data_IF_078754615921
#
_entry.id   IF_078754615921
#
_cell.length_a   1.000
_cell.length_b   1.000
_cell.length_c   1.000
_cell.angle_alpha   90.00
_cell.angle_beta   90.00
_cell.angle_gamma   90.00
#
_symmetry.space_group_name_H-M   'P 1'
#
loop_
_entity.id
_entity.type
_entity.pdbx_description
1 polymer ?
#
# COMPACT_ATOMS: atom_id res chain seq x y z
N UNK A 1 24.96 5.70 15.25
CA UNK A 1 24.83 4.46 15.12
C UNK A 1 24.06 4.04 16.55
N UNK A 2 22.35 3.59 16.38
CA UNK A 2 21.79 3.07 17.48
C UNK A 2 22.64 1.84 18.27
N UNK A 3 22.24 1.73 19.40
CA UNK A 3 22.56 0.91 19.87
C UNK A 3 21.88 -0.37 20.35
N UNK A 4 21.73 -1.19 20.91
CA UNK A 4 20.77 -2.56 20.90
C UNK A 4 19.73 -2.13 21.98
N UNK A 5 20.27 -1.12 23.13
CA UNK A 5 19.47 -0.87 24.48
C UNK A 5 18.52 0.25 23.63
N UNK A 6 18.89 0.52 22.45
CA UNK A 6 17.49 1.84 22.10
C UNK A 6 16.40 0.93 21.46
N UNK A 7 16.46 -0.04 21.17
CA UNK A 7 14.55 -1.32 20.59
C UNK A 7 13.86 -1.63 21.67
N UNK A 8 13.25 -1.76 21.72
CA UNK A 8 12.02 -1.97 22.28
C UNK A 8 11.21 -3.91 22.46
N UNK A 9 11.56 -4.00 21.25
CA UNK A 9 11.82 -5.34 20.70
C UNK A 9 12.50 -5.97 20.00
N UNK A 10 12.96 -7.58 20.10
CA UNK A 10 13.91 -8.38 19.30
C UNK A 10 12.89 -9.24 19.10
N UNK A 11 12.91 -9.45 17.74
CA UNK A 11 12.54 -10.30 16.85
C UNK A 11 13.40 -11.06 16.13
N UNK A 12 13.40 -12.58 16.53
CA UNK A 12 14.40 -13.96 16.73
C UNK A 12 14.39 -14.81 15.77
N UNK A 13 15.54 -15.66 15.35
CA UNK A 13 14.97 -17.00 14.61
C UNK A 13 16.14 -17.67 14.92
N UNK A 14 15.61 -19.33 14.85
CA UNK A 14 16.49 -20.28 15.25
C UNK A 14 17.86 -19.91 14.72
N UNK A 15 18.76 -20.26 15.74
CA UNK A 15 20.48 -19.93 15.74
C UNK A 15 20.93 -18.21 15.74
N UNK A 16 19.72 -17.33 15.87
CA UNK A 16 19.98 -15.84 16.19
C UNK A 16 20.35 -15.39 17.68
N UNK A 17 21.74 -14.13 17.43
CA UNK A 17 22.46 -14.14 18.76
C UNK A 17 21.39 -14.35 20.08
N UNK A 18 21.38 -14.33 21.56
CA UNK A 18 20.92 -13.69 22.53
C UNK A 18 20.16 -12.21 22.27
N UNK A 19 19.07 -12.07 23.09
CA UNK A 19 19.11 -10.49 22.94
C UNK A 19 19.61 -9.97 24.10
N UNK A 20 19.77 -8.62 24.39
CA UNK A 20 20.23 -7.61 25.57
C UNK A 20 19.53 -7.74 26.31
N UNK A 21 19.73 -8.01 27.62
CA UNK A 21 18.88 -8.01 28.70
C UNK A 21 18.15 -6.55 28.73
N UNK A 22 16.62 -6.49 29.11
CA UNK A 22 15.42 -5.51 29.16
C UNK A 22 14.82 -5.40 27.91
N UNK A 23 15.10 -5.89 26.94
CA UNK A 23 14.50 -6.38 25.41
C UNK A 23 13.17 -6.92 25.48
N UNK A 24 12.30 -6.73 25.33
CA UNK A 24 10.95 -7.87 24.85
C UNK A 24 11.54 -9.15 23.47
N UNK A 25 11.23 -10.09 23.93
CA UNK A 25 11.85 -11.13 22.70
C UNK A 25 11.03 -12.26 22.27
N UNK A 26 11.07 -11.82 21.32
CA UNK A 26 10.11 -12.80 20.28
C UNK A 26 10.18 -13.71 19.33
N UNK A 27 10.51 -15.13 19.55
CA UNK A 27 10.89 -16.11 18.24
C UNK A 27 10.42 -16.46 17.39
N UNK A 28 10.53 -16.08 16.43
CA UNK A 28 10.06 -16.41 14.68
C UNK A 28 10.42 -17.78 14.32
N UNK A 29 9.88 -18.58 14.73
CA UNK A 29 10.25 -20.22 14.56
C UNK A 29 9.24 -20.60 13.28
N UNK A 30 10.66 -20.80 11.86
CA UNK A 30 9.77 -21.83 10.99
C UNK A 30 9.25 -22.94 11.28
N UNK A 31 8.08 -23.11 10.85
CA UNK A 31 7.11 -24.67 10.69
C UNK A 31 8.83 -25.70 9.93
N UNK A 32 8.33 -27.15 9.81
CA UNK A 32 8.86 -28.12 9.59
C UNK A 32 8.93 -29.06 8.10
N UNK A 33 7.62 -28.14 7.11
CA UNK A 33 6.63 -28.85 6.29
C UNK A 33 7.95 -28.97 5.14
N UNK A 34 8.83 -28.26 4.93
CA UNK A 34 9.54 -28.13 3.94
C UNK A 34 9.17 -27.34 2.38
N UNK A 35 8.51 -26.68 3.14
CA UNK A 35 7.69 -25.01 2.23
C UNK A 35 8.35 -23.81 3.04
N UNK A 36 9.36 -23.61 2.44
CA UNK A 36 9.99 -22.43 3.33
C UNK A 36 8.98 -21.02 3.09
N UNK A 37 8.43 -21.02 2.68
CA UNK A 37 7.45 -19.71 2.59
C UNK A 37 5.96 -20.21 3.69
N UNK A 38 5.47 -21.64 3.53
CA UNK A 38 4.48 -21.74 4.01
C UNK A 38 4.76 -21.60 5.96
N UNK A 39 6.55 -22.70 6.10
CA UNK A 39 6.77 -22.65 7.10
C UNK A 39 6.91 -21.60 7.79
N UNK A 40 7.66 -20.40 7.05
CA UNK A 40 7.65 -18.97 8.11
C UNK A 40 6.36 -18.12 8.11
N UNK A 41 5.17 -18.62 7.21
CA UNK A 41 4.36 -18.01 7.75
C UNK A 41 3.42 -18.77 9.03
N UNK A 42 3.26 -20.03 8.95
CA UNK A 42 3.39 -20.53 10.11
C UNK A 42 3.98 -20.25 11.18
N UNK A 43 5.11 -20.26 11.60
CA UNK A 43 5.95 -19.40 12.70
C UNK A 43 5.66 -18.19 12.82
N UNK A 44 5.31 -17.16 11.68
CA UNK A 44 4.68 -16.34 12.03
C UNK A 44 3.64 -15.97 12.70
N UNK A 45 2.52 -17.31 12.43
CA UNK A 45 1.33 -17.09 12.66
C UNK A 45 1.45 -17.63 14.68
N UNK A 46 2.66 -18.34 15.10
CA UNK A 46 2.74 -18.99 15.74
C UNK A 46 3.15 -17.90 16.52
N UNK A 47 4.14 -17.12 16.43
CA UNK A 47 4.87 -16.00 17.43
C UNK A 47 4.12 -14.87 17.70
N UNK A 48 2.69 -14.48 17.63
CA UNK A 48 2.26 -13.64 18.58
C UNK A 48 2.50 -12.58 18.10
N UNK A 49 3.21 -12.26 17.41
CA UNK A 49 3.39 -10.61 16.55
C UNK A 49 2.07 -10.08 16.48
N UNK A 50 1.54 -8.89 16.67
CA UNK A 50 0.87 -8.04 16.45
C UNK A 50 1.37 -6.44 15.26
N UNK A 51 0.13 -6.08 14.78
CA UNK A 51 0.89 -5.08 14.36
C UNK A 51 0.99 -3.66 14.97
N UNK A 52 0.45 -4.03 16.36
CA UNK A 52 0.81 -3.29 17.61
C UNK A 52 2.17 -2.71 18.16
N UNK A 53 2.87 -3.96 17.92
CA UNK A 53 4.20 -4.38 18.39
C UNK A 53 4.99 -3.54 17.16
N UNK A 54 4.76 -3.26 16.42
CA UNK A 54 5.56 -2.43 14.64
C UNK A 54 5.34 -1.37 15.24
N UNK A 55 4.84 -0.73 16.31
CA UNK A 55 4.45 0.54 16.18
C UNK A 55 5.98 1.51 17.25
N UNK A 56 6.50 0.36 17.86
CA UNK A 56 8.07 0.98 18.45
C UNK A 56 9.48 -0.10 17.73
N UNK A 57 9.87 0.84 18.64
CA UNK A 57 11.55 0.39 17.65
C UNK A 57 11.61 -1.41 17.80
N UNK A 58 11.82 -1.71 16.65
CA UNK A 58 12.05 -3.22 16.54
C UNK A 58 13.09 -3.50 15.73
N UNK A 59 13.99 -4.26 16.24
CA UNK A 59 14.76 -5.10 15.73
C UNK A 59 15.03 -6.30 15.35
N UNK A 60 15.37 -7.22 14.32
CA UNK A 60 15.62 -8.52 13.79
C UNK A 60 17.10 -8.58 14.26
N UNK A 61 17.50 -9.97 15.42
CA UNK A 61 18.36 -10.65 15.27
C UNK A 61 18.57 -11.80 14.67
N UNK A 62 19.94 -11.41 13.53
CA UNK A 62 19.86 -12.04 12.45
C UNK A 62 20.70 -13.73 13.04
N UNK A 63 20.36 -14.71 12.47
CA UNK A 63 21.03 -15.88 12.88
C UNK A 63 22.41 -15.76 11.68
N UNK A 64 23.58 -16.46 11.60
CA UNK A 64 25.13 -16.38 11.25
C UNK A 64 24.16 -17.31 9.69
N UNK A 65 25.07 -16.34 8.81
CA UNK A 65 24.94 -16.69 7.87
C UNK A 65 23.47 -16.24 6.82
N UNK A 66 23.53 -16.89 5.75
CA UNK A 66 21.80 -16.78 5.05
C UNK A 66 20.31 -17.04 5.59
N UNK A 67 20.20 -17.69 6.94
CA UNK A 67 19.42 -18.19 6.80
C UNK A 67 17.90 -17.22 7.46
N UNK A 68 18.83 -15.89 7.85
CA UNK A 68 17.75 -14.92 8.08
C UNK A 68 17.17 -14.60 7.41
N UNK A 69 17.36 -14.26 6.28
CA UNK A 69 16.68 -13.54 5.15
C UNK A 69 15.64 -13.94 5.38
N UNK A 70 15.29 -14.80 5.10
CA UNK A 70 13.61 -16.05 4.82
C UNK A 70 12.87 -14.83 5.65
N UNK A 71 12.63 -15.61 6.74
CA UNK A 71 12.13 -14.98 7.89
C UNK A 71 11.99 -13.09 8.27
N UNK A 72 12.86 -12.93 7.69
CA UNK A 72 13.35 -11.07 7.71
C UNK A 72 12.31 -10.49 6.36
N UNK A 73 12.28 -11.34 5.34
CA UNK A 73 11.81 -11.00 4.77
C UNK A 73 10.02 -11.18 4.81
N UNK A 74 9.82 -12.07 5.27
CA UNK A 74 8.28 -11.87 5.95
C UNK A 74 8.07 -11.15 6.93
N UNK A 75 8.97 -11.10 7.69
CA UNK A 75 8.86 -9.60 8.93
C UNK A 75 8.84 -8.39 8.31
N UNK A 76 9.09 -7.92 7.07
CA UNK A 76 9.18 -6.97 6.57
C UNK A 76 7.75 -6.70 6.09
N UNK A 77 7.10 -7.94 5.42
CA UNK A 77 5.84 -7.91 4.73
C UNK A 77 5.04 -7.63 5.73
N UNK A 78 4.93 -8.20 6.77
CA UNK A 78 4.08 -8.29 8.50
C UNK A 78 4.45 -6.64 8.74
N UNK A 79 5.24 -6.21 9.12
CA UNK A 79 5.74 -4.81 9.30
C UNK A 79 5.58 -3.59 8.52
N UNK A 80 5.36 -4.21 7.49
CA UNK A 80 4.92 -3.29 6.29
C UNK A 80 5.66 -1.73 5.98
N UNK A 81 7.14 -2.23 6.68
CA UNK A 81 8.15 -1.50 6.66
C UNK A 81 9.20 -2.27 6.50
N UNK A 82 10.41 -2.11 6.11
CA UNK A 82 12.17 -2.63 7.05
C UNK A 82 11.99 -1.83 8.04
N UNK A 83 12.64 -3.26 8.80
CA UNK A 83 12.60 -3.27 10.50
C UNK A 83 14.39 -3.69 10.22
N UNK A 84 15.20 -2.47 11.26
CA UNK A 84 16.51 -3.16 11.51
C UNK A 84 16.64 -4.00 11.62
N UNK A 85 17.82 -4.54 11.47
CA UNK A 85 18.24 -5.67 12.04
C UNK A 85 19.85 -6.06 12.43
N UNK A 86 20.18 -6.58 13.51
CA UNK A 86 21.62 -6.88 13.89
C UNK A 86 22.31 -8.17 13.41
N UNK A 87 23.25 -8.33 12.73
CA UNK A 87 23.96 -8.84 11.95
C UNK A 87 25.69 -9.06 12.38
N UNK A 88 25.90 -9.92 12.27
CA UNK A 88 28.03 -10.02 12.64
C UNK A 88 27.97 -9.35 13.37
N UNK A 89 28.01 -8.31 14.88
CA UNK A 89 28.18 -7.94 15.53
C UNK A 89 27.62 -6.07 15.30
N UNK A 90 26.92 -6.00 14.38
CA UNK A 90 26.56 -4.69 13.76
C UNK A 90 25.18 -4.22 13.72
N UNK A 91 24.64 -2.77 14.12
CA UNK A 91 23.42 -2.39 14.02
C UNK A 91 23.41 -2.18 12.78
N UNK A 92 22.45 -2.78 11.28
CA UNK A 92 21.85 -2.26 10.22
C UNK A 92 20.57 -1.47 10.30
N UNK A 93 20.76 -0.17 10.52
CA UNK A 93 19.63 0.70 10.17
C UNK A 93 18.87 0.95 8.87
N UNK A 94 18.44 0.27 8.60
CA UNK A 94 17.81 0.18 6.88
C UNK A 94 16.91 1.26 6.30
N UNK A 95 16.42 2.20 7.33
CA UNK A 95 16.06 3.48 7.37
C UNK A 95 16.92 4.06 6.09
N UNK A 96 18.38 4.24 7.05
CA UNK A 96 19.77 4.88 6.54
C UNK A 96 20.55 3.98 5.39
N UNK A 97 19.87 2.77 5.37
CA UNK A 97 20.37 2.54 3.86
C UNK A 97 19.77 2.15 2.83
N UNK A 98 20.55 2.45 1.78
CA UNK A 98 20.19 3.02 0.31
C UNK A 98 18.83 3.67 0.26
N UNK A 99 18.96 4.87 1.04
CA UNK A 99 17.74 5.76 0.92
C UNK A 99 16.98 6.32 -0.05
N UNK A 100 18.43 6.19 -1.33
CA UNK A 100 18.30 6.70 -2.73
C UNK A 100 18.39 5.81 -3.51
N UNK A 101 18.01 4.47 -3.09
CA UNK A 101 17.82 3.23 -4.28
C UNK A 101 17.30 4.09 -5.33
N UNK A 102 16.55 4.31 -5.65
CA UNK A 102 16.00 4.70 -6.82
C UNK A 102 16.49 5.73 -7.64
N UNK A 103 17.16 6.83 -6.99
CA UNK A 103 18.04 7.68 -7.51
C UNK A 103 19.24 7.32 -8.34
N UNK A 104 19.78 5.91 -7.90
CA UNK A 104 20.98 5.45 -8.31
C UNK A 104 20.62 5.23 -9.85
N UNK A 105 21.87 5.81 -10.63
CA UNK A 105 22.40 5.56 -11.71
C UNK A 105 22.10 4.46 -12.65
N UNK A 106 21.05 4.53 -13.84
CA UNK A 106 21.46 3.22 -14.70
C UNK A 106 21.64 3.31 -16.08
N UNK A 107 22.08 2.47 -16.59
CA UNK A 107 22.68 3.10 -18.27
C UNK A 107 21.52 2.76 -19.29
N UNK A 108 19.97 3.34 -18.72
CA UNK A 108 18.99 3.11 -19.32
C UNK A 108 18.40 1.82 -19.50
N UNK A 109 17.11 1.98 -20.39
CA UNK A 109 16.02 0.72 -20.84
C UNK A 109 16.70 -0.05 -21.42
N UNK A 110 16.90 -1.53 -21.27
CA UNK A 110 17.11 -2.10 -21.92
C UNK A 110 16.72 -2.39 -23.31
N UNK A 111 16.88 -2.57 -24.47
CA UNK A 111 15.92 -2.77 -25.99
C UNK A 111 15.25 -4.04 -25.70
N UNK A 112 15.77 -5.11 -25.54
CA UNK A 112 15.03 -6.27 -25.01
C UNK A 112 14.21 -6.42 -23.83
N UNK A 113 13.33 -7.43 -23.71
CA UNK A 113 12.50 -7.48 -22.55
C UNK A 113 13.79 -8.59 -21.44
N UNK A 114 14.12 -7.85 -20.94
CA UNK A 114 14.59 -8.99 -19.52
C UNK A 114 13.88 -9.71 -18.72
N UNK A 115 13.93 -11.25 -18.68
CA UNK A 115 13.15 -12.33 -18.44
C UNK A 115 13.27 -12.21 -16.57
N UNK A 116 14.80 -12.43 -16.52
CA UNK A 116 15.51 -12.56 -15.88
C UNK A 116 16.50 -11.92 -15.12
N UNK A 117 17.28 -11.65 -14.33
CA UNK A 117 18.75 -11.30 -14.23
C UNK A 117 19.12 -12.05 -12.54
N UNK A 118 20.44 -11.76 -12.64
CA UNK A 118 20.65 -12.75 -11.11
C UNK A 118 21.53 -11.07 -10.43
N UNK A 119 21.51 -11.06 -9.73
CA UNK A 119 22.37 -10.39 -8.50
C UNK A 119 23.27 -11.28 -7.67
N UNK A 120 24.77 -10.97 -7.39
CA UNK A 120 25.72 -11.68 -6.84
C UNK A 120 25.85 -12.97 -7.55
N UNK A 121 26.68 -14.05 -6.56
CA UNK A 121 27.16 -15.25 -7.07
C UNK A 121 28.08 -15.54 -8.56
N UNK A 122 27.93 -16.55 -8.79
CA UNK A 122 29.19 -16.93 -10.54
C UNK A 122 27.99 -16.21 -11.71
N UNK A 123 28.52 -16.18 -12.46
CA UNK A 123 27.83 -15.83 -13.90
C UNK A 123 27.09 -16.75 -14.46
N UNK A 124 25.51 -17.00 -14.69
CA UNK A 124 24.53 -17.64 -15.10
C UNK A 124 24.92 -17.37 -16.62
N UNK A 125 24.76 -18.89 -17.39
CA UNK A 125 24.48 -18.71 -18.61
C UNK A 125 22.95 -18.54 -19.13
N UNK A 126 22.96 -17.55 -20.07
CA UNK A 126 21.71 -17.31 -20.40
C UNK A 126 20.48 -16.26 -19.72
N UNK A 127 21.38 -15.53 -18.83
CA UNK A 127 20.97 -14.68 -17.85
C UNK A 127 21.91 -13.20 -17.18
N UNK A 128 21.69 -12.20 -17.79
CA UNK A 128 22.39 -11.34 -17.25
C UNK A 128 22.87 -10.82 -15.59
N UNK A 129 24.33 -11.51 -15.10
CA UNK A 129 24.74 -10.90 -13.69
C UNK A 129 25.20 -9.44 -13.78
N UNK A 130 24.74 -9.09 -12.49
CA UNK A 130 24.92 -8.19 -11.89
C UNK A 130 25.66 -8.38 -10.58
N UNK A 131 26.83 -7.67 -10.24
CA UNK A 131 27.92 -7.77 -8.90
C UNK A 131 27.54 -6.77 -8.38
N UNK A 132 27.72 -6.84 -6.73
CA UNK A 132 27.84 -6.02 -5.61
C UNK A 132 28.70 -6.47 -4.72
N UNK A 133 29.97 -5.62 -5.30
CA UNK A 133 31.07 -5.87 -4.37
C UNK A 133 30.19 -5.69 -2.46
N UNK A 134 30.65 -6.64 -1.91
CA UNK A 134 30.75 -6.34 -0.08
C UNK A 134 31.20 -5.38 0.07
N UNK A 135 30.30 -4.02 1.09
CA UNK A 135 31.14 -2.83 1.45
C UNK A 135 31.40 -1.73 0.60
N UNK A 136 30.88 -2.09 -0.89
CA UNK A 136 30.95 -0.96 -2.05
C UNK A 136 29.62 -0.81 -2.10
N UNK A 137 28.40 -0.70 -1.68
CA UNK A 137 27.23 -0.66 -2.02
C UNK A 137 26.81 0.71 -2.59
N UNK A 138 27.66 1.86 -2.33
CA UNK A 138 27.46 3.00 -2.79
C UNK A 138 28.32 3.65 -4.47
N UNK A 139 28.96 2.78 -5.20
CA UNK A 139 29.56 2.38 -5.81
C UNK A 139 28.88 1.61 -7.30
N UNK A 140 27.59 0.85 -7.28
CA UNK A 140 26.80 0.32 -8.24
C UNK A 140 27.12 1.10 -9.38
N UNK A 141 27.86 0.00 -10.55
CA UNK A 141 27.93 0.12 -12.13
C UNK A 141 26.67 0.40 -12.45
N UNK A 142 26.25 1.58 -13.24
CA UNK A 142 24.83 1.94 -14.13
C UNK A 142 24.24 0.88 -15.03
N UNK A 143 25.46 -0.23 -15.23
CA UNK A 143 24.78 -1.87 -15.84
C UNK A 143 24.66 -2.20 -15.09
N UNK A 144 24.96 -2.57 -14.14
CA UNK A 144 24.42 -3.36 -12.77
C UNK A 144 23.43 -2.90 -12.47
N UNK A 145 22.97 -2.07 -11.98
CA UNK A 145 21.75 -1.37 -11.57
C UNK A 145 20.80 -1.57 -12.39
N UNK A 146 20.62 -1.10 -14.33
CA UNK A 146 19.98 -1.50 -15.14
C UNK A 146 19.59 -2.92 -14.75
N UNK A 147 20.46 -4.00 -14.76
CA UNK A 147 19.74 -5.63 -14.36
C UNK A 147 18.58 -5.51 -13.32
N UNK A 148 19.42 -5.00 -12.31
CA UNK A 148 18.38 -4.88 -11.20
C UNK A 148 17.09 -4.14 -11.16
N UNK A 149 17.20 -3.45 -11.36
CA UNK A 149 15.90 -2.66 -12.29
C UNK A 149 15.17 -2.97 -12.90
N UNK A 150 15.70 -3.45 -14.09
CA UNK A 150 14.64 -3.45 -15.60
C UNK A 150 14.02 -5.27 -15.59
N UNK A 151 14.74 -6.09 -14.74
CA UNK A 151 14.58 -7.49 -14.81
C UNK A 151 13.86 -7.88 -14.24
N UNK A 152 12.63 -8.46 -15.25
CA UNK A 152 11.18 -8.76 -14.77
C UNK A 152 10.90 -9.82 -13.37
N UNK A 153 11.70 -10.46 -13.06
CA UNK A 153 12.19 -11.30 -11.85
C UNK A 153 14.06 -11.35 -12.15
N UNK A 154 14.09 -11.57 -10.48
CA UNK A 154 15.58 -10.96 -10.21
C UNK A 154 15.92 -12.28 -8.96
N UNK A 155 16.66 -13.22 -9.31
CA UNK A 155 17.58 -13.83 -8.45
C UNK A 155 18.82 -12.91 -7.71
N UNK A 156 18.76 -13.29 -6.36
CA UNK A 156 19.81 -13.07 -5.20
C UNK A 156 20.45 -14.15 -4.54
N UNK A 157 21.81 -14.51 -5.24
CA UNK A 157 22.96 -14.88 -4.34
C UNK A 157 23.58 -14.00 -3.36
N UNK A 158 23.17 -13.99 -1.96
CA UNK A 158 23.53 -13.50 -1.02
C UNK A 158 24.82 -13.85 -1.01
N UNK A 159 25.86 -13.01 -0.77
CA UNK A 159 26.92 -13.32 0.20
C UNK A 159 26.86 -13.73 1.26
N UNK A 160 27.82 -14.94 2.01
CA UNK A 160 27.78 -15.44 2.98
C UNK A 160 27.86 -15.55 4.69
N UNK A 161 28.35 -14.21 4.47
CA UNK A 161 27.86 -13.00 5.94
C UNK A 161 26.55 -12.71 6.41
N UNK A 162 26.04 -13.14 6.82
CA UNK A 162 24.79 -12.40 7.43
C UNK A 162 24.52 -10.68 7.47
N UNK A 163 25.57 -10.13 7.25
CA UNK A 163 25.52 -8.63 7.41
C UNK A 163 25.09 -8.12 5.99
N UNK A 164 26.43 -8.62 5.20
CA UNK A 164 26.57 -7.96 4.04
C UNK A 164 25.57 -8.46 2.68
N UNK A 165 24.80 -10.04 3.35
CA UNK A 165 23.60 -10.67 2.69
C UNK A 165 22.18 -9.96 3.08
N UNK A 166 21.95 -9.14 4.00
CA UNK A 166 21.17 -8.37 4.37
C UNK A 166 20.99 -6.53 3.53
N UNK A 167 22.41 -6.50 3.95
CA UNK A 167 22.44 -5.25 3.29
C UNK A 167 21.95 -5.53 1.59
N UNK A 168 22.78 -6.28 1.00
CA UNK A 168 22.82 -6.59 -0.54
C UNK A 168 21.25 -6.74 -0.69
N UNK A 169 20.40 -7.26 -0.12
CA UNK A 169 18.90 -7.45 -0.14
C UNK A 169 18.36 -6.32 0.05
N UNK A 170 18.56 -5.64 0.74
CA UNK A 170 17.96 -4.02 1.20
C UNK A 170 18.14 -3.00 0.05
N UNK A 171 19.39 -3.04 -0.47
CA UNK A 171 19.89 -2.68 -1.72
C UNK A 171 19.11 -2.95 -2.97
N UNK A 172 18.92 -4.05 -3.09
CA UNK A 172 18.61 -4.44 -4.21
C UNK A 172 16.38 -4.35 -4.09
N UNK A 173 16.20 -4.65 -3.05
CA UNK A 173 14.76 -4.18 -2.66
C UNK A 173 14.68 -2.39 -3.25
N UNK A 174 15.53 -1.81 -2.63
CA UNK A 174 15.47 -0.08 -2.94
C UNK A 174 15.79 0.29 -4.54
N UNK A 175 16.44 -0.81 -5.09
CA UNK A 175 16.94 -0.25 -6.93
C UNK A 175 15.56 -0.48 -7.28
N UNK A 176 14.62 -1.60 -7.22
CA UNK A 176 13.55 -2.50 -7.96
C UNK A 176 12.44 -1.47 -7.00
N UNK A 177 12.64 -0.39 -5.79
CA UNK A 177 11.46 0.35 -5.66
C UNK A 177 10.62 0.86 -6.79
N UNK A 178 9.63 1.00 -7.18
CA UNK A 178 8.63 1.53 -8.06
C UNK A 178 7.73 2.73 -7.46
N UNK A 179 6.76 1.57 -6.50
CA UNK A 179 5.52 2.29 -5.48
C UNK A 179 6.20 2.16 -4.12
N UNK A 180 6.69 0.65 -4.49
CA UNK A 180 7.27 -0.18 -2.52
C UNK A 180 8.47 -0.91 -3.37
N UNK A 181 8.71 -1.18 -2.38
CA UNK A 181 9.66 -2.38 -2.30
C UNK A 181 9.77 -3.48 -2.97
N UNK A 182 10.54 -4.13 -3.84
CA UNK A 182 10.12 -5.81 -4.28
C UNK A 182 11.28 -6.51 -4.19
N UNK A 183 11.18 -7.61 -3.62
CA UNK A 183 11.87 -8.63 -3.20
C UNK A 183 12.39 -9.37 -4.38
N UNK A 184 13.81 -9.81 -4.52
CA UNK A 184 14.13 -11.08 -5.22
C UNK A 184 13.71 -12.67 -4.83
N UNK A 185 14.13 -13.39 -5.59
CA UNK A 185 13.93 -14.73 -5.21
C UNK A 185 15.35 -14.99 -4.30
N UNK A 186 15.75 -16.11 -3.27
CA UNK A 186 16.42 -16.07 -2.58
C UNK A 186 17.11 -17.32 -3.20
N UNK A 187 18.35 -17.52 -3.55
CA UNK A 187 18.93 -18.39 -4.33
C UNK A 187 19.94 -18.56 -3.95
N UNK A 188 20.45 -20.41 -4.05
CA UNK A 188 21.85 -21.30 -4.26
C UNK A 188 22.97 -21.02 -5.39
N UNK A 189 22.60 -19.90 -6.21
CA UNK A 189 23.13 -20.10 -7.66
C UNK A 189 23.18 -21.28 -8.64
N UNK A 190 23.20 -22.27 -7.86
CA UNK A 190 22.88 -23.37 -8.82
C UNK A 190 21.91 -24.05 -9.60
N UNK A 191 20.73 -23.24 -9.55
CA UNK A 191 19.24 -23.57 -10.33
C UNK A 191 19.62 -22.94 -11.38
N UNK A 192 18.69 -23.91 -12.29
CA UNK A 192 18.69 -23.99 -14.03
C UNK A 192 18.63 -22.27 -14.48
N UNK A 193 18.61 -22.33 -15.63
CA UNK A 193 18.25 -21.23 -16.27
C UNK A 193 16.76 -21.32 -16.79
N UNK A 194 16.12 -20.10 -15.77
CA UNK A 194 14.93 -19.64 -15.73
C UNK A 194 13.80 -20.34 -17.26
N UNK A 195 12.69 -20.92 -17.29
CA UNK A 195 12.12 -21.20 -18.82
C UNK A 195 10.88 -20.38 -18.49
N UNK A 196 10.15 -19.85 -17.58
CA UNK A 196 9.51 -18.80 -17.83
C UNK A 196 10.06 -17.94 -16.65
N UNK A 197 8.77 -16.57 -16.46
CA UNK A 197 8.54 -16.01 -15.34
C UNK A 197 8.47 -16.39 -14.02
N UNK A 198 7.88 -17.16 -13.74
CA UNK A 198 7.08 -17.48 -12.94
C UNK A 198 7.84 -18.83 -12.10
N UNK A 199 8.87 -19.59 -12.87
CA UNK A 199 9.93 -20.50 -13.24
C UNK A 199 9.86 -20.92 -10.69
N UNK A 200 9.39 -22.22 -10.46
CA UNK A 200 9.31 -22.43 -9.30
C UNK A 200 10.83 -22.63 -8.86
N UNK A 201 11.38 -23.48 -10.27
CA UNK A 201 12.73 -24.03 -9.31
C UNK A 201 14.17 -22.80 -9.34
N UNK A 202 13.65 -21.63 -9.15
CA UNK A 202 14.57 -20.46 -9.16
C UNK A 202 14.98 -19.99 -7.87
N UNK A 203 14.78 -20.86 -7.01
CA UNK A 203 14.87 -20.35 -5.15
C UNK A 203 13.22 -19.99 -4.58
N UNK A 204 13.59 -19.21 -3.80
CA UNK A 204 12.61 -18.98 -2.69
C UNK A 204 12.01 -17.47 -2.98
N UNK A 205 10.82 -17.60 -3.65
CA UNK A 205 10.40 -16.27 -4.16
C UNK A 205 9.41 -15.59 -2.65
N UNK A 206 10.97 -14.33 -2.36
CA UNK A 206 10.73 -13.32 -1.10
C UNK A 206 10.00 -12.48 -1.35
N UNK A 207 8.81 -12.03 -2.15
CA UNK A 207 8.45 -11.18 -2.68
C UNK A 207 6.87 -11.81 -2.87
N UNK A 208 6.59 -13.25 -2.73
CA UNK A 208 5.50 -14.08 -2.54
C UNK A 208 5.06 -14.30 -1.04
N UNK A 209 6.25 -14.47 -0.40
CA UNK A 209 6.30 -14.41 1.42
C UNK A 209 5.78 -13.33 1.81
N UNK A 210 6.81 -11.77 1.32
CA UNK A 210 6.17 -10.85 1.83
C UNK A 210 5.07 -10.56 1.63
N UNK A 211 4.21 -11.27 0.24
CA UNK A 211 3.10 -10.27 0.42
C UNK A 211 1.83 -11.02 1.11
N UNK A 212 2.25 -13.26 1.46
CA UNK A 212 1.31 -13.86 2.68
C UNK A 212 1.64 -12.88 3.73
N UNK A 213 2.35 -12.46 4.25
CA UNK A 213 2.79 -11.63 5.67
C UNK A 213 1.93 -10.56 5.72
N UNK A 214 2.09 -9.76 4.86
CA UNK A 214 0.89 -8.60 4.48
C UNK A 214 -0.32 -9.06 4.62
N UNK A 215 -0.84 -9.91 3.73
CA UNK A 215 -2.38 -10.37 3.77
C UNK A 215 -2.71 -10.85 5.17
N UNK A 216 -1.86 -11.73 5.77
CA UNK A 216 -2.24 -12.12 7.09
C UNK A 216 -2.01 -11.08 8.27
N UNK A 217 -1.43 -9.58 8.36
CA UNK A 217 -1.58 -8.86 8.99
C UNK A 217 -2.73 -7.78 8.52
N UNK A 218 -3.55 -7.71 7.44
CA UNK A 218 -4.83 -7.36 6.91
C UNK A 218 -6.02 -8.49 7.65
N UNK A 219 -5.66 -9.77 7.60
CA UNK A 219 -6.39 -10.66 8.22
C UNK A 219 -6.88 -10.73 9.64
N UNK A 220 -5.76 -10.27 10.11
CA UNK A 220 -5.51 -9.68 11.48
C UNK A 220 -6.53 -8.37 12.28
N UNK A 221 -6.28 -7.69 11.32
CA UNK A 221 -6.89 -6.20 11.27
C UNK A 221 -8.14 -6.19 11.28
N UNK A 222 -8.98 -7.24 10.24
CA UNK A 222 -9.92 -7.36 9.62
C UNK A 222 -11.04 -8.23 10.80
N UNK A 223 -10.06 -9.49 11.30
CA UNK A 223 -10.57 -10.29 12.82
C UNK A 223 -10.77 -9.55 13.93
N UNK A 224 -9.92 -8.29 13.77
CA UNK A 224 -10.23 -7.40 15.17
C UNK A 224 -11.01 -6.14 14.58
N UNK A 225 -10.99 -6.02 13.63
CA UNK A 225 -12.66 -4.92 13.30
C UNK A 225 -13.77 -5.53 13.27
N UNK A 226 -13.96 -7.37 13.46
CA UNK A 226 -15.05 -8.04 13.50
C UNK A 226 -15.32 -8.62 14.57
N UNK A 227 -14.05 -8.59 15.90
CA UNK A 227 -14.37 -8.64 17.24
C UNK A 227 -14.80 -7.97 18.25
N UNK A 228 -14.35 -6.57 17.47
CA UNK A 228 -14.89 -5.03 18.09
C UNK A 228 -15.98 -4.45 17.12
N UNK A 229 -16.63 -5.00 17.22
CA UNK A 229 -18.13 -4.79 16.46
C UNK A 229 -18.95 -3.97 17.63
N UNK A 230 -18.23 -2.50 18.00
CA UNK A 230 -19.04 -1.32 19.11
C UNK A 230 -20.57 -2.07 18.64
N UNK A 231 -21.48 -2.21 19.44
CA UNK A 231 -22.96 -2.20 19.33
C UNK A 231 -23.43 -0.72 17.95
N UNK A 232 -23.52 -1.04 17.15
CA UNK A 232 -23.73 0.24 16.32
C UNK A 232 -24.69 1.85 17.42
N UNK A 233 -22.88 2.35 17.05
CA UNK A 233 -24.17 3.91 17.52
C UNK A 233 -25.34 3.99 17.25
N UNK A 234 -26.24 4.26 17.73
CA UNK A 234 -27.50 5.04 17.66
C UNK A 234 -27.23 5.81 16.58
N UNK A 235 -27.80 6.13 15.75
CA UNK A 235 -27.21 6.62 14.03
C UNK A 235 -28.25 7.92 15.06
N UNK A 236 -27.40 8.88 15.18
CA UNK A 236 -27.79 10.25 15.49
C UNK A 236 -29.42 10.79 14.93
N UNK A 237 -29.82 11.01 15.28
CA UNK A 237 -31.73 11.72 14.74
C UNK A 237 -31.35 12.66 13.51
N UNK A 238 -29.82 13.23 13.88
CA UNK A 238 -29.04 14.63 12.70
C UNK A 238 -29.03 13.38 11.56
N UNK A 239 -27.93 12.40 11.86
CA UNK A 239 -28.03 11.52 10.25
C UNK A 239 -28.21 10.65 9.66
N UNK A 240 -29.45 10.29 10.82
CA UNK A 240 -30.82 9.66 9.91
C UNK A 240 -31.52 10.63 9.11
N UNK A 241 -31.52 11.99 10.05
CA UNK A 241 -32.51 12.98 8.99
C UNK A 241 -31.58 13.39 7.51
N UNK A 242 -30.24 13.44 7.79
CA UNK A 242 -29.23 13.76 6.93
C UNK A 242 -29.37 12.44 5.72
N UNK A 243 -29.37 11.04 5.94
CA UNK A 243 -29.54 9.87 5.01
C UNK A 243 -31.03 9.87 4.59
N UNK A 244 -32.12 10.38 5.07
CA UNK A 244 -33.51 10.28 4.64
C UNK A 244 -33.63 11.32 3.21
N UNK A 245 -33.26 12.60 3.64
CA UNK A 245 -32.95 13.70 2.93
C UNK A 245 -31.92 13.31 1.66
N UNK A 246 -31.19 12.34 1.52
CA UNK A 246 -30.35 12.23 0.78
C UNK A 246 -30.84 11.20 -0.19
N UNK A 247 -32.18 10.28 0.30
CA UNK A 247 -32.89 9.64 -0.88
C UNK A 247 -34.14 9.91 -1.38
N UNK A 248 -34.47 11.32 -0.73
CA UNK A 248 -35.67 12.09 -1.71
C UNK A 248 -34.99 12.58 -3.52
N UNK A 249 -35.82 12.12 -4.56
CA UNK A 249 -35.93 12.11 -5.51
C UNK A 249 -35.29 13.74 -6.13
N UNK A 250 -34.12 13.75 -6.67
CA UNK A 250 -33.61 15.01 -6.62
C UNK A 250 -34.23 15.60 -7.53
N UNK A 251 -34.88 15.51 -8.68
CA UNK A 251 -36.41 16.10 -9.31
C UNK A 251 -36.98 16.78 -8.87
N UNK A 252 -37.84 16.26 -7.24
CA UNK A 252 -38.34 16.65 -6.46
C UNK A 252 -37.83 17.64 -5.67
N UNK A 253 -36.95 17.42 -5.28
CA UNK A 253 -35.86 18.77 -4.90
C UNK A 253 -35.58 20.24 -5.58
N UNK A 254 -35.30 19.61 -7.28
CA UNK A 254 -35.71 20.69 -8.32
C UNK A 254 -36.73 21.50 -8.26
N UNK A 255 -37.65 20.82 -8.38
CA UNK A 255 -39.24 21.70 -8.76
C UNK A 255 -39.49 22.48 -7.43
N UNK A 256 -38.73 22.13 -6.26
CA UNK A 256 -39.11 23.04 -4.86
C UNK A 256 -38.19 23.91 -5.00
N UNK A 257 -37.11 24.05 -5.86
CA UNK A 257 -36.01 25.10 -6.10
C UNK A 257 -36.41 26.09 -7.11
N UNK A 258 -37.59 26.03 -7.86
CA UNK A 258 -38.41 26.45 -8.83
C UNK A 258 -37.89 26.29 -10.09
N UNK A 259 -37.27 24.93 -10.30
CA UNK A 259 -36.56 24.17 -11.66
C UNK A 259 -38.06 23.55 -12.08
N UNK A 260 -37.32 23.49 -13.73
CA UNK A 260 -38.89 23.04 -14.42
C UNK A 260 -37.91 22.27 -15.50
N UNK A 261 -38.32 20.89 -15.87
CA UNK A 261 -37.98 20.10 -17.06
C UNK A 261 -38.28 21.07 -18.38
N UNK A 262 -37.54 20.64 -19.45
CA UNK A 262 -37.82 20.10 -20.88
C UNK A 262 -38.94 18.99 -21.29
N UNK A 263 -39.33 19.84 -22.49
CA UNK A 263 -39.99 17.91 -23.05
C UNK A 263 -39.06 17.20 -23.61
N UNK A 264 -37.47 17.73 -23.70
CA UNK A 264 -36.52 16.39 -23.79
C UNK A 264 -35.88 15.66 -22.19
N UNK A 265 -36.39 16.20 -21.24
CA UNK A 265 -35.81 16.19 -20.09
C UNK A 265 -35.02 16.63 -19.56
N UNK A 266 -34.11 17.57 -19.92
CA UNK A 266 -33.32 18.75 -19.17
C UNK A 266 -34.08 19.45 -18.24
N UNK A 267 -33.07 20.17 -17.82
CA UNK A 267 -33.46 21.08 -16.47
C UNK A 267 -33.18 22.29 -16.52
N UNK A 268 -33.54 23.54 -16.38
CA UNK A 268 -33.14 24.57 -15.94
C UNK A 268 -32.23 24.79 -14.53
N UNK A 269 -31.73 25.27 -14.64
CA UNK A 269 -30.63 25.74 -13.76
C UNK A 269 -31.10 26.36 -12.61
N UNK A 270 -31.09 26.18 -11.54
CA UNK A 270 -32.12 26.97 -10.05
C UNK A 270 -30.86 27.79 -9.86
N UNK A 271 -30.19 28.12 -10.67
CA UNK A 271 -28.58 28.73 -10.07
C UNK A 271 -28.44 29.76 -11.11
N UNK A 272 -29.54 30.92 -11.96
CA UNK A 272 -29.26 31.73 -13.05
C UNK A 272 -28.20 32.50 -12.95
N UNK A 273 -27.89 33.00 -11.56
CA UNK A 273 -26.16 34.39 -11.93
C UNK A 273 -25.17 33.55 -12.27
N UNK A 274 -24.80 32.27 -12.27
CA UNK A 274 -23.98 31.01 -12.57
C UNK A 274 -23.55 31.34 -13.46
N UNK A 275 -24.65 31.50 -14.84
CA UNK A 275 -24.79 31.48 -16.28
C UNK A 275 -24.47 32.84 -17.09
N UNK A 276 -23.87 32.88 -18.21
CA UNK A 276 -23.62 34.28 -18.67
C UNK A 276 -24.93 35.04 -19.37
N UNK A 277 -25.55 34.34 -19.89
CA UNK A 277 -27.08 34.32 -20.40
C UNK A 277 -28.15 34.24 -19.00
N UNK A 278 -27.74 33.94 -18.06
CA UNK A 278 -28.84 33.27 -17.16
C UNK A 278 -29.51 31.87 -17.62
N UNK A 279 -30.55 31.90 -17.80
CA UNK A 279 -30.97 30.56 -17.45
C UNK A 279 -32.71 30.25 -18.71
N UNK A 280 -32.12 30.72 -19.50
CA UNK A 280 -32.85 30.51 -20.72
C UNK A 280 -33.04 29.51 -21.70
N UNK A 281 -32.27 28.97 -21.33
CA UNK A 281 -32.06 27.04 -22.08
C UNK A 281 -31.76 26.26 -20.93
N UNK A 282 -32.21 24.93 -20.76
CA UNK A 282 -32.24 24.01 -20.17
C UNK A 282 -30.79 23.70 -20.08
N UNK A 283 -29.79 23.32 -19.26
CA UNK A 283 -28.48 23.10 -18.56
C UNK A 283 -28.00 22.00 -17.82
N UNK A 284 -29.52 21.38 -17.41
CA UNK A 284 -29.11 20.71 -16.14
C UNK A 284 -29.47 18.94 -16.15
N UNK A 285 -28.90 18.23 -16.26
CA UNK A 285 -29.54 16.38 -16.04
C UNK A 285 -29.21 15.61 -15.22
N UNK A 286 -30.57 15.16 -14.90
CA UNK A 286 -30.89 14.47 -14.04
C UNK A 286 -29.96 12.78 -14.07
N UNK A 287 -29.18 12.48 -13.62
CA UNK A 287 -29.12 10.64 -13.68
C UNK A 287 -29.59 9.75 -12.63
N UNK A 288 -29.52 8.39 -13.00
CA UNK A 288 -30.10 7.03 -12.44
C UNK A 288 -29.74 7.69 -11.33
N UNK A 289 -28.47 7.82 -10.70
CA UNK A 289 -27.91 7.52 -9.10
C UNK A 289 -28.69 8.82 -8.39
N UNK A 290 -29.57 9.45 -8.33
CA UNK A 290 -29.99 10.22 -7.79
C UNK A 290 -29.07 11.46 -7.72
N UNK A 291 -28.31 11.83 -8.77
CA UNK A 291 -27.63 13.05 -9.00
C UNK A 291 -28.03 13.83 -9.91
N UNK A 292 -27.55 15.19 -9.86
CA UNK A 292 -27.72 15.90 -10.98
C UNK A 292 -26.41 16.72 -11.42
N UNK A 293 -26.50 17.58 -12.51
CA UNK A 293 -25.19 18.02 -13.24
C UNK A 293 -25.93 19.15 -14.07
N UNK A 294 -25.68 20.24 -13.59
CA UNK A 294 -25.63 21.82 -14.63
C UNK A 294 -24.46 21.71 -15.53
N UNK A 295 -24.04 21.41 -16.56
CA UNK A 295 -23.20 21.46 -17.70
C UNK A 295 -22.22 22.46 -17.25
N UNK A 296 -22.97 23.97 -16.62
CA UNK A 296 -22.44 25.35 -16.56
C UNK A 296 -21.64 25.74 -15.13
N UNK A 297 -22.12 25.23 -13.91
CA UNK A 297 -22.22 25.31 -12.86
C UNK A 297 -21.33 24.30 -12.25
N UNK A 298 -21.21 22.98 -12.76
CA UNK A 298 -20.84 22.06 -12.20
C UNK A 298 -19.97 21.31 -12.59
N UNK A 299 -18.61 21.20 -12.16
CA UNK A 299 -17.85 20.13 -12.29
C UNK A 299 -18.16 18.62 -12.35
N UNK A 300 -18.60 18.28 -11.11
CA UNK A 300 -19.07 16.99 -10.72
C UNK A 300 -20.50 16.77 -10.78
N UNK A 301 -21.07 15.55 -10.53
CA UNK A 301 -22.60 15.45 -10.63
C UNK A 301 -22.85 15.47 -8.72
N UNK A 302 -23.75 16.21 -8.35
CA UNK A 302 -24.17 16.82 -7.14
C UNK A 302 -25.66 15.92 -6.98
N UNK A 303 -25.43 15.50 -5.58
CA UNK A 303 -26.59 14.94 -5.01
C UNK A 303 -27.58 15.67 -4.24
N UNK A 304 -28.72 15.58 -3.64
CA UNK A 304 -29.95 16.54 -2.97
C UNK A 304 -29.44 17.45 -2.39
N UNK A 305 -28.42 16.93 -1.16
CA UNK A 305 -28.53 18.05 -0.37
C UNK A 305 -27.29 18.98 -0.61
N UNK A 306 -26.34 18.27 -1.61
CA UNK A 306 -24.84 19.63 -2.43
C UNK A 306 -25.67 20.66 -3.09
N UNK A 307 -27.16 20.12 -3.62
CA UNK A 307 -27.90 21.08 -4.83
C UNK A 307 -28.72 22.25 -3.94
N UNK A 308 -29.04 21.95 -2.73
CA UNK A 308 -29.96 22.94 -2.36
C UNK A 308 -28.95 23.64 -1.21
N UNK A 309 -27.49 23.06 -0.55
CA UNK A 309 -26.88 24.29 -0.17
C UNK A 309 -26.08 25.27 -0.92
N UNK A 310 -25.65 24.72 -2.46
CA UNK A 310 -25.36 25.51 -3.26
C UNK A 310 -26.36 26.47 -3.94
N UNK A 311 -27.57 26.21 -3.99
CA UNK A 311 -28.44 27.20 -4.44
C UNK A 311 -29.17 28.19 -3.21
N UNK A 312 -29.17 27.78 -2.10
CA UNK A 312 -29.65 28.65 -0.88
C UNK A 312 -28.33 29.33 -0.04
N UNK A 313 -27.73 28.56 -0.17
CA UNK A 313 -26.55 29.17 0.52
C UNK A 313 -27.09 28.69 2.53
N UNK A 314 -27.06 27.42 2.69
CA UNK A 314 -27.86 26.65 3.79
C UNK A 314 -26.47 26.29 4.10
N UNK A 315 -26.59 25.51 5.47
CA UNK A 315 -25.72 24.36 6.42
C UNK A 315 -26.82 22.90 5.72
N UNK A 316 -25.88 21.86 5.58
CA UNK A 316 -26.74 20.87 5.34
C UNK A 316 -27.46 20.12 6.24
N UNK A 317 -27.72 20.88 7.58
CA UNK A 317 -29.16 20.11 8.34
C UNK A 317 -30.01 21.53 7.71
N UNK A 318 -30.13 22.59 7.47
CA UNK A 318 -31.05 23.58 6.99
C UNK A 318 -31.60 23.37 5.41
N UNK A 319 -30.45 22.49 4.56
CA UNK A 319 -31.08 22.12 3.44
C UNK A 319 -31.53 20.75 3.78
N UNK A 320 -31.33 19.49 5.15
CA UNK A 320 -32.07 18.37 5.07
C UNK A 320 -33.58 18.46 5.18
N UNK A 321 -33.90 19.68 6.11
CA UNK A 321 -34.98 20.12 6.94
C UNK A 321 -35.76 20.86 5.35
N UNK A 322 -35.05 21.74 4.18
CA UNK A 322 -35.65 22.11 3.47
C UNK A 322 -36.32 20.82 2.61
N UNK A 323 -35.44 19.58 1.97
CA UNK A 323 -35.85 18.67 1.46
C UNK A 323 -36.54 18.08 1.77
N UNK A 324 -36.50 17.56 3.52
CA UNK A 324 -38.46 16.53 4.40
C UNK A 324 -39.23 17.76 4.69
N UNK A 325 -38.76 18.70 4.75
CA UNK A 325 -40.28 19.83 5.60
C UNK A 325 -40.89 20.46 4.72
N UNK A 326 -39.89 21.33 3.97
CA UNK A 326 -40.73 22.29 2.97
C UNK A 326 -42.01 22.26 1.86
N UNK A 327 -42.64 22.14 1.73
CA UNK A 327 -43.49 22.43 0.66
C UNK A 327 -43.69 23.82 -0.07
N UNK A 328 -42.37 24.56 0.39
CA UNK A 328 -41.64 26.19 -0.40
C UNK A 328 -41.39 25.49 -1.61
N UNK A 329 -42.09 25.83 -2.73
CA UNK A 329 -41.79 26.03 -4.45
C UNK A 329 -41.11 27.84 -4.49
N UNK A 330 -39.68 27.77 -4.61
CA UNK A 330 -38.69 29.00 -4.80
C UNK A 330 -39.25 29.73 -5.73
N UNK A 331 -39.71 31.15 -5.98
CA UNK A 331 -39.81 31.49 -6.79
C UNK A 331 -38.79 32.52 -7.52
N UNK A 332 -38.11 31.80 -8.62
CA UNK A 332 -36.90 31.91 -9.10
C UNK A 332 -36.48 33.45 -9.69
N UNK A 333 -38.06 34.19 -10.17
CA UNK A 333 -37.96 34.98 -10.95
C UNK A 333 -37.95 36.37 -10.26
N UNK A 334 -37.99 36.74 -9.32
CA UNK A 334 -38.16 37.87 -8.55
C UNK A 334 -36.70 38.23 -7.48
N UNK A 335 -35.79 37.30 -7.86
CA UNK A 335 -34.50 38.20 -7.07
C UNK A 335 -33.05 38.09 -7.85
#
# INVERSE_FOLDING_TARGET
>A
MHKLSDYVLAVRTTGSPPAPEGIKTVDLVPGESGDPIADTIAGLRASGLTAADFRSRVIFLAPEGIAGLVPYAALCGFAGRRVDAYADGAVLEFSRLAPDGEKFADAGRPPGHLMWGQVGGPEAEGMPTAHVDAGSQRLLDPAAVTVIRYAARLRMVPPDAARDALATFVLVAAIRRRSDDRFPYLSTGTEPVPSTKDDPEQGTDLEKLRREAAAYRQELRSERRGADMLPPSPVSAHNKRIAEAKAVDVRTVLTRLGSFADDDGLWHCPRPRKHSNGDENPSMKVYGDNRTRCHRCDAEKVGPIRLVIEVLGVTPDEAANFILDSDRVVDMRAS
#
